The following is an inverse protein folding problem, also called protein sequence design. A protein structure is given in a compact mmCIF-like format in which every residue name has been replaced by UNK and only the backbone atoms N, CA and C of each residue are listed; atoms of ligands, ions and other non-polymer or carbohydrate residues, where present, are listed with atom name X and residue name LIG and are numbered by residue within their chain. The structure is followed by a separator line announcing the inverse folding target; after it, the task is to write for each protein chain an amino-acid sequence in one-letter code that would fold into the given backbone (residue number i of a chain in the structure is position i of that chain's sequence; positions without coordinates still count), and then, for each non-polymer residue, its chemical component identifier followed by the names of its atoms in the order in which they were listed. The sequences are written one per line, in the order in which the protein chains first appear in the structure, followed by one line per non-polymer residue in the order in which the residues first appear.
data_IF_111766545853
#
_entry.id   IF_111766545853
#
_cell.length_a   1.000
_cell.length_b   1.000
_cell.length_c   1.000
_cell.angle_alpha   90.00
_cell.angle_beta   90.00
_cell.angle_gamma   90.00
#
_symmetry.space_group_name_H-M   'P 1'
#
loop_
_entity.id
_entity.type
_entity.pdbx_description
1 polymer ?
#
# COMPACT_ATOMS: atom_id res chain seq x y z
N UNK A 1 -56.30 -11.31 39.11
CA UNK A 1 -55.67 -11.85 38.46
C UNK A 1 -55.02 -11.22 36.95
N UNK A 2 -53.82 -10.84 37.19
CA UNK A 2 -53.90 -10.10 35.55
C UNK A 2 -53.09 -10.47 34.54
N UNK A 3 -53.35 -9.90 33.37
CA UNK A 3 -52.69 -11.11 32.20
C UNK A 3 -51.71 -9.94 31.70
N UNK A 4 -50.69 -10.39 31.47
CA UNK A 4 -49.73 -9.96 30.79
C UNK A 4 -49.58 -10.03 29.04
N UNK A 5 -49.84 -8.81 28.57
CA UNK A 5 -49.73 -8.22 27.49
C UNK A 5 -48.44 -8.13 26.74
N UNK A 6 -47.75 -8.95 26.03
CA UNK A 6 -46.40 -7.94 25.70
C UNK A 6 -46.68 -7.53 24.02
N UNK A 7 -45.84 -5.81 24.07
CA UNK A 7 -45.82 -5.93 22.67
C UNK A 7 -44.25 -5.80 22.31
N UNK A 8 -44.56 -6.86 20.67
CA UNK A 8 -42.81 -6.57 19.94
C UNK A 8 -43.01 -5.13 19.80
N UNK A 9 -41.49 -4.80 19.76
CA UNK A 9 -41.16 -3.66 19.05
C UNK A 9 -40.33 -3.89 17.73
N UNK A 10 -41.21 -3.93 16.64
CA UNK A 10 -40.57 -3.70 15.91
C UNK A 10 -40.51 -2.09 15.34
N UNK A 11 -38.44 -2.01 15.01
CA UNK A 11 -38.67 -0.81 14.48
C UNK A 11 -38.12 -0.93 13.03
N UNK A 12 -39.20 -0.66 12.12
CA UNK A 12 -38.93 -0.24 10.84
C UNK A 12 -38.27 0.82 10.18
N UNK A 13 -37.33 1.06 9.76
CA UNK A 13 -37.46 1.93 9.09
C UNK A 13 -36.90 1.30 7.38
N UNK A 14 -37.67 1.86 6.47
CA UNK A 14 -37.80 2.05 5.12
C UNK A 14 -36.62 2.85 4.86
N UNK A 15 -36.40 2.97 3.35
CA UNK A 15 -36.72 2.57 2.24
C UNK A 15 -35.99 2.00 1.12
N UNK A 16 -36.73 1.38 0.33
CA UNK A 16 -36.15 0.86 -1.16
C UNK A 16 -36.28 1.36 -1.99
N UNK A 17 -35.23 2.08 -2.50
CA UNK A 17 -35.21 2.40 -4.14
C UNK A 17 -34.73 1.11 -4.90
N UNK A 18 -35.83 0.14 -5.54
CA UNK A 18 -35.33 -0.48 -6.22
C UNK A 18 -34.92 -0.04 -7.67
N UNK A 19 -34.41 -0.29 -8.56
CA UNK A 19 -34.12 -0.56 -9.99
C UNK A 19 -33.35 -2.10 -10.57
N UNK A 20 -34.51 -2.99 -10.75
CA UNK A 20 -34.48 -4.39 -11.47
C UNK A 20 -35.15 -3.76 -12.85
N UNK A 21 -34.74 -4.34 -13.84
CA UNK A 21 -35.91 -4.88 -15.14
C UNK A 21 -34.76 -3.95 -15.93
N UNK A 22 -34.25 -5.17 -17.28
CA UNK A 22 -34.88 -5.88 -18.35
C UNK A 22 -33.72 -6.75 -19.01
N UNK A 23 -33.70 -7.84 -18.54
CA UNK A 23 -34.97 -9.11 -19.04
C UNK A 23 -33.61 -9.61 -20.38
N UNK A 24 -33.37 -11.13 -20.12
CA UNK A 24 -33.12 -12.03 -21.24
C UNK A 24 -34.41 -12.40 -22.39
N UNK A 25 -34.07 -13.04 -22.98
CA UNK A 25 -34.42 -14.16 -23.91
C UNK A 25 -33.44 -14.31 -25.73
N UNK A 26 -33.21 -15.16 -26.06
CA UNK A 26 -34.09 -16.81 -25.94
C UNK A 26 -32.97 -17.49 -26.66
N UNK A 27 -32.83 -18.96 -26.77
CA UNK A 27 -32.21 -19.83 -27.71
C UNK A 27 -31.30 -20.90 -27.67
N UNK A 28 -31.28 -21.82 -27.52
CA UNK A 28 -31.21 -23.10 -27.55
C UNK A 28 -30.59 -23.58 -28.94
N UNK A 29 -30.09 -24.55 -28.88
CA UNK A 29 -29.24 -25.35 -29.44
C UNK A 29 -28.08 -26.46 -29.36
N UNK A 30 -28.43 -27.50 -28.63
CA UNK A 30 -28.34 -28.63 -29.31
C UNK A 30 -26.96 -28.98 -29.04
N UNK A 31 -26.87 -30.47 -28.36
CA UNK A 31 -25.89 -31.58 -28.13
C UNK A 31 -25.19 -31.83 -29.38
N UNK A 32 -23.91 -32.17 -29.62
CA UNK A 32 -23.09 -33.33 -30.36
C UNK A 32 -21.87 -33.61 -29.48
N UNK A 33 -21.91 -35.21 -29.43
CA UNK A 33 -21.01 -35.67 -28.64
C UNK A 33 -20.07 -35.82 -30.23
N UNK A 34 -19.06 -35.99 -30.28
CA UNK A 34 -17.89 -36.47 -31.12
C UNK A 34 -16.94 -36.80 -30.79
N UNK A 35 -16.33 -38.07 -30.44
CA UNK A 35 -15.10 -38.51 -29.88
C UNK A 35 -13.87 -38.81 -31.37
N UNK A 36 -12.74 -38.85 -30.17
CA UNK A 36 -11.62 -39.51 -31.47
C UNK A 36 -10.46 -39.36 -32.09
N UNK A 37 -9.12 -39.24 -31.08
CA UNK A 37 -7.89 -39.22 -31.86
C UNK A 37 -6.78 -37.79 -32.13
N UNK A 38 -5.95 -38.48 -31.74
CA UNK A 38 -4.74 -37.13 -32.27
C UNK A 38 -3.67 -36.68 -31.45
N UNK A 39 -2.83 -37.73 -31.38
CA UNK A 39 -0.98 -37.60 -31.14
C UNK A 39 -0.57 -36.42 -31.70
N UNK A 40 0.42 -35.62 -30.93
CA UNK A 40 1.26 -35.65 -30.62
C UNK A 40 1.78 -34.56 -29.64
N UNK A 41 3.35 -35.35 -28.88
CA UNK A 41 4.28 -34.99 -27.69
C UNK A 41 4.96 -34.04 -28.29
N UNK A 42 5.15 -32.96 -27.82
CA UNK A 42 6.66 -32.45 -27.56
C UNK A 42 7.21 -32.23 -25.68
N UNK A 43 8.55 -32.86 -25.53
CA UNK A 43 8.73 -32.71 -24.28
C UNK A 43 10.06 -31.55 -24.64
N UNK A 44 10.51 -31.22 -23.46
CA UNK A 44 11.87 -30.06 -24.32
C UNK A 44 13.33 -31.54 -23.39
N UNK A 45 14.30 -31.38 -23.97
CA UNK A 45 15.25 -32.49 -24.05
C UNK A 45 16.40 -32.02 -22.46
N UNK A 46 16.64 -33.24 -21.66
CA UNK A 46 17.51 -33.14 -20.83
C UNK A 46 19.23 -33.54 -21.39
N UNK A 47 20.21 -32.77 -21.10
CA UNK A 47 21.10 -33.04 -21.49
C UNK A 47 21.94 -33.99 -20.62
N UNK A 48 22.65 -34.92 -20.46
CA UNK A 48 23.69 -36.05 -19.66
C UNK A 48 24.52 -35.22 -19.71
N UNK A 49 25.27 -35.48 -17.72
CA UNK A 49 26.63 -35.53 -18.13
C UNK A 49 26.82 -36.51 -16.98
N UNK A 50 27.72 -37.75 -17.42
CA UNK A 50 28.73 -38.68 -17.57
C UNK A 50 29.09 -38.87 -15.94
N UNK A 51 29.56 -39.53 -14.98
CA UNK A 51 30.43 -39.66 -14.05
C UNK A 51 31.64 -40.68 -14.56
N UNK A 52 32.75 -40.32 -13.76
CA UNK A 52 34.04 -41.26 -13.93
C UNK A 52 35.00 -41.01 -12.86
N UNK A 53 35.04 -42.11 -12.19
CA UNK A 53 35.82 -41.67 -11.22
C UNK A 53 37.92 -41.75 -10.66
N UNK A 54 38.02 -41.17 -9.83
CA UNK A 54 39.35 -41.51 -9.52
C UNK A 54 40.86 -41.95 -10.25
N UNK A 55 41.74 -41.20 -9.84
CA UNK A 55 43.37 -41.33 -9.46
C UNK A 55 43.98 -40.20 -8.56
N UNK A 56 44.60 -40.55 -7.54
CA UNK A 56 45.27 -40.11 -6.58
C UNK A 56 46.48 -39.42 -7.26
N UNK A 57 47.32 -39.20 -7.34
CA UNK A 57 48.47 -39.18 -5.75
C UNK A 57 49.38 -37.45 -5.77
N UNK A 58 49.68 -36.91 -4.73
CA UNK A 58 50.80 -35.95 -4.33
C UNK A 58 51.34 -34.61 -4.35
N UNK A 59 50.49 -33.74 -2.78
CA UNK A 59 51.40 -32.94 -2.99
C UNK A 59 51.38 -32.36 -1.16
N UNK A 60 51.73 -32.51 -0.37
CA UNK A 60 51.27 -31.89 1.29
C UNK A 60 51.17 -30.42 1.84
N UNK A 61 51.18 -30.09 2.83
CA UNK A 61 50.15 -29.21 3.31
C UNK A 61 50.30 -27.99 4.18
N UNK A 62 49.30 -27.33 3.70
CA UNK A 62 50.02 -25.97 4.09
C UNK A 62 48.28 -25.16 4.54
N UNK A 63 48.51 -25.70 6.12
CA UNK A 63 48.00 -24.63 7.28
C UNK A 63 46.44 -24.60 7.15
N UNK A 64 45.32 -24.99 7.61
CA UNK A 64 44.20 -24.67 8.62
C UNK A 64 44.02 -23.38 9.17
N UNK A 65 43.74 -22.16 8.62
CA UNK A 65 42.80 -21.19 9.41
C UNK A 65 42.12 -20.59 9.62
N UNK A 66 41.08 -20.16 8.22
CA UNK A 66 40.83 -19.03 7.92
C UNK A 66 39.10 -19.13 6.94
N UNK A 67 38.55 -20.45 7.35
CA UNK A 67 37.23 -20.85 7.01
C UNK A 67 36.11 -21.06 8.05
N UNK A 68 36.93 -21.61 9.25
CA UNK A 68 35.45 -21.91 10.38
C UNK A 68 34.77 -20.67 11.17
N UNK A 69 35.49 -19.38 11.02
CA UNK A 69 34.81 -18.40 11.40
C UNK A 69 33.35 -17.90 11.02
N UNK A 70 33.07 -17.97 9.63
CA UNK A 70 32.47 -17.48 9.16
C UNK A 70 31.02 -18.45 8.31
N UNK A 71 31.39 -19.65 8.51
CA UNK A 71 29.85 -20.85 8.67
C UNK A 71 29.35 -20.84 9.82
N UNK A 72 29.82 -21.01 10.92
CA UNK A 72 28.85 -20.89 12.20
C UNK A 72 28.55 -19.59 12.60
N UNK A 73 28.36 -18.40 12.02
CA UNK A 73 27.38 -17.12 11.93
C UNK A 73 26.00 -17.47 10.88
N UNK A 74 26.48 -18.10 10.30
CA UNK A 74 25.05 -18.36 9.09
C UNK A 74 24.20 -19.62 9.35
N UNK A 75 24.32 -20.10 10.90
CA UNK A 75 23.29 -21.25 11.24
C UNK A 75 23.12 -20.83 13.10
N UNK A 76 23.34 -19.58 13.32
CA UNK A 76 22.59 -19.29 14.31
C UNK A 76 20.47 -19.70 14.04
N UNK A 77 19.56 -20.32 14.96
CA UNK A 77 18.95 -19.98 14.24
C UNK A 77 18.26 -18.89 14.87
N UNK A 78 17.54 -18.38 13.85
CA UNK A 78 16.72 -17.22 13.73
C UNK A 78 15.70 -17.10 15.86
N UNK A 79 16.42 -16.65 16.70
CA UNK A 79 15.37 -16.51 17.68
C UNK A 79 14.35 -15.93 17.41
N UNK A 80 13.02 -16.75 17.43
CA UNK A 80 11.99 -16.41 16.94
C UNK A 80 11.44 -15.66 18.40
N UNK A 81 11.88 -14.20 17.96
CA UNK A 81 11.07 -13.62 19.79
C UNK A 81 9.61 -13.58 19.29
N UNK A 82 9.04 -14.50 20.42
CA UNK A 82 7.98 -14.94 20.49
C UNK A 82 7.01 -14.36 21.56
N UNK A 83 7.42 -13.11 21.87
CA UNK A 83 6.65 -12.74 23.08
C UNK A 83 5.77 -11.04 22.26
N UNK A 84 5.34 -11.75 20.80
CA UNK A 84 4.77 -10.72 20.13
C UNK A 84 3.29 -10.91 20.17
N UNK A 85 2.60 -11.66 21.44
CA UNK A 85 0.69 -11.61 21.60
C UNK A 85 0.86 -10.36 22.57
N UNK A 86 -0.05 -9.45 22.08
CA UNK A 86 -0.47 -8.40 22.70
C UNK A 86 -1.14 -8.78 24.15
N UNK A 87 -1.70 -7.56 24.70
CA UNK A 87 -2.42 -8.13 25.74
C UNK A 87 -3.57 -9.03 26.01
N UNK A 88 -3.42 -9.81 24.86
CA UNK A 88 -5.02 -11.11 24.53
C UNK A 88 -4.08 -12.14 23.52
N UNK A 89 -3.09 -11.76 23.54
CA UNK A 89 -2.58 -12.87 22.88
C UNK A 89 -2.00 -14.33 22.73
N UNK A 90 -2.65 -14.36 23.64
CA UNK A 90 -2.79 -15.97 24.24
C UNK A 90 -4.60 -16.61 23.89
N UNK A 91 -5.22 -15.69 23.79
CA UNK A 91 -6.57 -15.87 22.95
C UNK A 91 -6.94 -16.42 21.95
N UNK A 92 -7.60 -17.67 21.51
CA UNK A 92 -8.10 -17.71 20.07
C UNK A 92 -9.03 -16.35 19.90
N UNK A 93 -9.19 -16.92 17.98
CA UNK A 93 -9.54 -15.28 17.64
C UNK A 93 -11.30 -16.00 18.40
N UNK A 94 -11.81 -17.07 18.71
CA UNK A 94 -13.45 -16.63 18.51
C UNK A 94 -13.29 -16.43 20.38
N UNK A 95 -12.66 -16.99 21.30
CA UNK A 95 -12.35 -16.13 22.38
C UNK A 95 -12.35 -14.88 22.20
N UNK A 96 -11.30 -14.34 21.42
CA UNK A 96 -11.39 -12.72 21.79
C UNK A 96 -12.66 -12.21 20.84
N UNK A 97 -13.33 -12.82 20.41
CA UNK A 97 -14.63 -12.45 20.02
C UNK A 97 -16.15 -12.23 20.75
N UNK A 98 -16.02 -13.93 21.16
CA UNK A 98 -16.64 -13.26 22.46
C UNK A 98 -16.58 -12.50 23.84
N UNK A 99 -15.09 -12.00 23.98
CA UNK A 99 -15.04 -10.92 24.87
C UNK A 99 -15.17 -9.66 24.61
N UNK A 100 -15.04 -9.75 23.45
CA UNK A 100 -15.07 -8.39 22.62
C UNK A 100 -16.97 -8.03 22.96
N UNK A 101 -17.19 -9.22 22.38
CA UNK A 101 -18.90 -9.08 22.50
C UNK A 101 -19.65 -8.62 23.82
N UNK A 102 -19.03 -9.24 24.86
CA UNK A 102 -19.58 -9.40 26.66
C UNK A 102 -19.13 -7.77 26.51
N UNK A 103 -18.10 -6.81 26.15
CA UNK A 103 -17.58 -5.28 26.34
C UNK A 103 -18.50 -4.85 25.47
N UNK A 104 -19.13 -5.19 24.70
CA UNK A 104 -20.02 -4.23 23.54
C UNK A 104 -21.48 -4.15 24.34
N UNK A 105 -21.65 -5.53 24.57
CA UNK A 105 -23.20 -5.77 25.28
C UNK A 105 -23.03 -5.35 26.66
N UNK A 106 -22.28 -5.57 27.34
CA UNK A 106 -21.75 -4.62 28.51
C UNK A 106 -22.44 -2.83 28.28
N UNK A 107 -21.68 -2.00 27.31
CA UNK A 107 -22.46 -1.20 27.20
C UNK A 107 -24.10 -1.11 26.86
N UNK A 108 -24.68 -1.71 26.16
CA UNK A 108 -25.60 -1.64 25.96
C UNK A 108 -26.97 -2.13 27.57
N UNK A 109 -26.59 -2.89 28.22
CA UNK A 109 -27.11 -3.53 29.30
C UNK A 109 -26.95 -2.48 30.21
N UNK A 110 -25.72 -1.71 30.45
CA UNK A 110 -25.58 -0.62 31.55
C UNK A 110 -26.71 0.22 30.78
N UNK A 111 -27.57 0.61 31.89
CA UNK A 111 -28.60 2.13 31.13
C UNK A 111 -28.07 2.98 31.10
N UNK A 112 -26.87 3.15 30.95
CA UNK A 112 -25.54 4.22 30.39
C UNK A 112 -26.50 4.48 29.03
N UNK A 113 -27.20 6.04 29.68
CA UNK A 113 -27.23 6.66 28.25
C UNK A 113 -25.37 7.10 27.86
N UNK A 114 -25.56 6.78 26.61
CA UNK A 114 -24.08 7.06 25.78
C UNK A 114 -23.74 8.09 26.37
N UNK A 115 -22.45 7.56 26.62
CA UNK A 115 -21.91 9.09 27.19
C UNK A 115 -21.06 8.84 28.78
N UNK A 116 -21.05 7.55 29.39
CA UNK A 116 -20.80 6.95 30.69
C UNK A 116 -19.86 6.43 31.06
N UNK A 117 -18.72 5.96 29.58
CA UNK A 117 -17.82 5.19 29.70
C UNK A 117 -16.90 5.02 30.16
N UNK A 118 -16.34 4.38 31.07
CA UNK A 118 -15.49 4.91 31.81
C UNK A 118 -14.13 4.59 30.92
N UNK A 119 -12.58 5.29 32.12
CA UNK A 119 -11.50 5.40 31.22
C UNK A 119 -10.94 3.94 30.84
N UNK A 120 -11.17 2.90 32.24
CA UNK A 120 -10.84 1.53 32.42
C UNK A 120 -11.22 0.69 31.04
N UNK A 121 -12.81 1.10 30.73
CA UNK A 121 -13.28 0.39 29.17
C UNK A 121 -13.22 1.33 27.82
N UNK A 122 -12.25 2.41 27.97
CA UNK A 122 -11.84 2.66 26.84
C UNK A 122 -10.71 1.92 26.43
N UNK A 123 -9.52 1.89 27.91
CA UNK A 123 -8.42 1.19 27.45
C UNK A 123 -8.28 0.21 27.21
N UNK A 124 -9.68 -0.69 27.78
CA UNK A 124 -9.58 -2.63 26.91
C UNK A 124 -10.19 -1.95 25.38
N UNK A 125 -11.20 -1.32 25.21
CA UNK A 125 -11.81 -1.12 23.54
C UNK A 125 -9.96 -1.00 23.01
N UNK A 126 -9.13 0.29 23.54
CA UNK A 126 -8.32 0.32 22.68
C UNK A 126 -7.40 -0.86 22.58
N UNK A 127 -6.77 -1.49 23.72
CA UNK A 127 -6.23 -2.69 23.61
C UNK A 127 -6.74 -4.14 22.49
N UNK A 128 -8.04 -4.20 22.36
CA UNK A 128 -8.90 -4.83 21.64
C UNK A 128 -8.88 -4.77 20.41
N UNK A 129 -8.60 -3.26 19.67
CA UNK A 129 -8.52 -2.76 18.44
C UNK A 129 -7.14 -3.16 18.15
N UNK A 130 -5.98 -2.93 18.98
CA UNK A 130 -4.40 -3.36 18.75
C UNK A 130 -4.57 -4.63 18.79
N UNK A 131 -5.08 -5.83 19.72
CA UNK A 131 -5.39 -6.67 19.51
C UNK A 131 -5.68 -7.78 17.94
N UNK A 132 -6.87 -6.92 17.71
CA UNK A 132 -7.88 -7.49 16.47
C UNK A 132 -6.72 -6.94 15.24
N UNK A 133 -6.36 -5.83 15.31
CA UNK A 133 -5.30 -5.20 14.58
C UNK A 133 -3.82 -6.68 13.96
N UNK A 134 -3.61 -7.01 15.27
CA UNK A 134 -2.30 -7.83 15.32
C UNK A 134 -2.42 -8.93 14.92
N UNK A 135 -3.96 -9.73 14.38
CA UNK A 135 -4.01 -11.03 14.14
C UNK A 135 -3.89 -11.34 12.76
N UNK A 136 -3.27 -11.94 12.51
CA UNK A 136 -2.45 -12.96 11.23
C UNK A 136 -2.75 -14.32 10.81
N UNK A 137 -3.92 -14.47 10.52
CA UNK A 137 -4.52 -15.34 9.48
C UNK A 137 -4.68 -15.48 8.19
N UNK A 138 -4.69 -16.77 7.76
CA UNK A 138 -4.38 -17.20 6.35
C UNK A 138 -5.67 -17.63 5.78
N UNK A 139 -6.60 -17.73 6.93
CA UNK A 139 -7.68 -17.59 6.88
C UNK A 139 -8.53 -16.43 6.55
N UNK A 140 -9.28 -16.16 4.90
CA UNK A 140 -9.92 -14.30 4.46
C UNK A 140 -11.25 -14.41 5.65
N UNK A 141 -11.60 -15.49 5.75
CA UNK A 141 -12.90 -15.06 6.83
C UNK A 141 -12.87 -14.69 8.49
N UNK A 142 -11.16 -15.06 9.10
CA UNK A 142 -10.91 -14.37 10.74
C UNK A 142 -10.23 -12.88 9.77
N UNK A 143 -9.43 -12.55 9.10
CA UNK A 143 -9.26 -11.66 8.73
C UNK A 143 -10.29 -10.36 8.70
N UNK A 144 -11.25 -10.57 7.75
CA UNK A 144 -12.73 -9.88 7.79
C UNK A 144 -13.31 -9.47 9.04
N UNK A 145 -13.63 -11.08 10.27
CA UNK A 145 -13.89 -10.48 11.56
C UNK A 145 -13.10 -9.42 12.30
N UNK A 146 -12.11 -10.11 12.25
CA UNK A 146 -10.97 -9.41 12.97
C UNK A 146 -10.81 -7.43 12.53
N UNK A 147 -11.52 -7.72 11.21
CA UNK A 147 -11.41 -6.10 11.24
C UNK A 147 -12.24 -5.23 11.25
N UNK A 148 -13.72 -6.24 11.19
CA UNK A 148 -15.41 -5.73 11.58
C UNK A 148 -15.29 -5.49 13.08
N UNK A 149 -14.61 -6.61 14.05
CA UNK A 149 -14.85 -6.23 15.44
C UNK A 149 -13.66 -5.38 15.66
N UNK A 150 -12.37 -5.23 15.31
CA UNK A 150 -12.03 -3.81 15.62
C UNK A 150 -12.78 -2.31 15.01
N UNK A 151 -13.09 -2.09 14.32
CA UNK A 151 -14.26 -1.32 13.81
C UNK A 151 -14.84 -1.26 14.62
N UNK A 152 -16.01 -2.09 14.79
CA UNK A 152 -17.33 -2.09 15.83
C UNK A 152 -16.68 -1.61 17.43
N UNK A 153 -15.62 -1.97 17.74
CA UNK A 153 -14.55 -1.52 18.91
C UNK A 153 -14.34 -0.02 18.81
N UNK A 154 -13.85 0.60 17.69
CA UNK A 154 -13.38 1.75 17.18
C UNK A 154 -15.14 2.93 17.66
N UNK A 155 -15.86 2.58 17.01
CA UNK A 155 -16.97 3.30 16.69
C UNK A 155 -17.66 3.50 17.94
N UNK A 156 -17.53 2.39 19.09
CA UNK A 156 -18.28 2.66 19.63
C UNK A 156 -17.57 3.72 21.28
N UNK A 157 -16.26 3.36 20.93
CA UNK A 157 -15.30 4.85 21.24
C UNK A 157 -16.23 6.13 21.11
N UNK A 158 -15.77 6.04 19.50
CA UNK A 158 -16.51 7.16 18.90
C UNK A 158 -17.88 8.21 19.22
N UNK A 159 -18.34 6.90 19.58
CA UNK A 159 -20.50 7.30 19.79
C UNK A 159 -19.94 7.80 21.51
N UNK A 160 -19.35 6.99 22.06
CA UNK A 160 -19.07 7.73 23.84
C UNK A 160 -18.57 9.12 23.48
N UNK A 161 -17.58 9.28 22.49
CA UNK A 161 -16.91 11.05 22.63
C UNK A 161 -18.28 11.58 21.77
N UNK A 162 -18.99 11.57 21.10
CA UNK A 162 -19.72 12.22 20.33
C UNK A 162 -21.26 12.87 21.17
N UNK A 163 -21.49 11.64 22.73
CA UNK A 163 -21.96 12.23 23.71
C UNK A 163 -21.56 12.74 24.68
N UNK A 164 -20.39 13.53 24.38
CA UNK A 164 -19.99 14.22 25.20
C UNK A 164 -18.86 13.79 26.41
N UNK A 165 -18.60 12.35 26.62
CA UNK A 165 -17.66 11.46 27.82
C UNK A 165 -16.60 12.39 27.64
N UNK A 166 -16.13 13.01 28.48
CA UNK A 166 -14.51 13.44 28.85
C UNK A 166 -13.78 12.83 28.86
N UNK A 167 -13.86 11.37 29.75
CA UNK A 167 -12.59 10.32 29.17
C UNK A 167 -12.27 10.06 27.68
N UNK A 168 -13.78 10.12 26.66
CA UNK A 168 -13.47 9.27 25.26
C UNK A 168 -13.07 10.40 24.69
N UNK A 169 -13.13 11.71 24.99
CA UNK A 169 -12.09 13.05 24.06
C UNK A 169 -10.79 12.95 24.55
N UNK A 170 -10.07 12.26 25.62
CA UNK A 170 -8.97 12.59 25.90
C UNK A 170 -8.36 11.08 24.98
N UNK A 171 -8.95 9.78 25.68
CA UNK A 171 -8.89 8.67 25.35
C UNK A 171 -9.05 7.90 23.89
N UNK A 172 -9.53 9.01 23.03
CA UNK A 172 -9.20 8.98 21.65
C UNK A 172 -8.31 8.97 20.78
N UNK A 173 -6.88 8.23 20.38
CA UNK A 173 -5.82 8.15 19.83
C UNK A 173 -5.83 7.87 18.37
N UNK A 174 -4.97 8.74 17.62
CA UNK A 174 -4.62 8.21 16.21
C UNK A 174 -4.36 6.60 16.12
N UNK A 175 -3.78 6.15 17.10
CA UNK A 175 -3.12 4.82 16.73
C UNK A 175 -4.49 3.58 16.33
N UNK A 176 -5.65 3.95 17.33
CA UNK A 176 -6.66 3.34 17.03
C UNK A 176 -7.19 3.42 15.91
N UNK A 177 -7.37 4.77 15.23
CA UNK A 177 -7.74 4.90 13.65
C UNK A 177 -6.68 3.62 12.62
N UNK A 178 -5.71 4.08 12.96
CA UNK A 178 -4.82 3.17 12.21
C UNK A 178 -4.50 1.63 12.21
N UNK A 179 -5.19 1.19 13.71
CA UNK A 179 -5.14 -0.45 13.98
C UNK A 179 -6.56 -0.75 13.30
N UNK A 180 -7.09 -0.44 12.80
CA UNK A 180 -8.78 -0.32 12.12
C UNK A 180 -8.01 -0.42 10.62
N UNK A 181 -7.34 0.65 10.36
CA UNK A 181 -7.22 0.77 8.65
C UNK A 181 -6.66 -0.41 8.43
N UNK A 182 -5.34 -0.62 9.15
CA UNK A 182 -4.24 -1.94 8.84
C UNK A 182 -4.84 -3.28 9.20
N UNK A 183 -6.19 -3.40 9.78
CA UNK A 183 -6.52 -4.68 9.50
C UNK A 183 -7.29 -4.83 8.32
N UNK A 184 -8.22 -4.05 7.88
CA UNK A 184 -8.94 -3.75 6.78
C UNK A 184 -7.58 -4.09 5.51
N UNK A 185 -6.72 -3.44 5.58
CA UNK A 185 -5.93 -3.63 4.60
C UNK A 185 -4.53 -4.66 4.56
N UNK A 186 -4.92 -5.96 5.33
CA UNK A 186 -4.72 -7.20 5.54
C UNK A 186 -5.81 -8.29 5.42
N UNK A 187 -6.63 -7.65 5.35
CA UNK A 187 -8.13 -8.67 4.11
C UNK A 187 -7.60 -9.20 2.86
N UNK A 188 -6.91 -8.14 2.01
CA UNK A 188 -6.66 -8.06 0.65
C UNK A 188 -7.42 -8.64 -0.33
N UNK A 189 -9.00 -8.39 -0.02
CA UNK A 189 -9.82 -8.90 -0.90
C UNK A 189 -10.24 -7.98 -2.08
N UNK A 190 -9.98 -7.11 -1.98
CA UNK A 190 -9.66 -6.25 -3.57
C UNK A 190 -9.95 -4.79 -3.15
N UNK A 191 -10.96 -4.00 -3.47
CA UNK A 191 -11.72 -2.98 -3.82
C UNK A 191 -12.14 -1.96 -2.63
N UNK A 192 -13.63 -3.20 -1.84
CA UNK A 192 -14.05 -2.87 -0.54
C UNK A 192 -13.07 -3.13 0.65
N UNK A 193 -11.98 -3.62 1.17
CA UNK A 193 -11.40 -3.60 2.15
C UNK A 193 -10.77 -2.21 1.91
N UNK A 194 -10.21 -2.10 0.65
CA UNK A 194 -9.84 -0.45 0.64
C UNK A 194 -10.82 1.30 0.58
N UNK A 195 -11.91 0.59 0.71
CA UNK A 195 -13.20 1.59 0.32
C UNK A 195 -12.92 1.48 2.28
N UNK A 196 -13.20 0.40 2.87
CA UNK A 196 -13.28 0.50 4.43
C UNK A 196 -12.14 1.61 5.28
N UNK A 197 -11.45 0.80 4.86
CA UNK A 197 -10.11 1.73 5.04
C UNK A 197 -10.49 3.62 4.90
N UNK A 198 -10.40 3.62 3.49
CA UNK A 198 -10.30 5.27 3.46
C UNK A 198 -11.87 5.57 4.10
N UNK A 199 -12.77 4.81 4.41
CA UNK A 199 -13.91 5.49 5.25
C UNK A 199 -13.78 5.88 6.64
N UNK A 200 -13.01 5.36 7.16
CA UNK A 200 -11.79 5.23 8.72
C UNK A 200 -11.62 6.26 8.55
N UNK A 201 -10.64 6.91 7.18
CA UNK A 201 -9.84 7.95 7.46
C UNK A 201 -10.59 9.19 7.17
N UNK A 202 -11.63 8.91 6.53
CA UNK A 202 -12.69 9.84 5.86
C UNK A 202 -13.42 10.27 7.46
N UNK A 203 -13.55 9.55 8.63
CA UNK A 203 -14.76 9.36 9.59
C UNK A 203 -13.26 10.13 10.40
N UNK A 204 -12.24 9.87 10.89
CA UNK A 204 -11.09 10.63 11.54
C UNK A 204 -10.74 12.08 11.27
N UNK A 205 -10.84 12.43 10.04
CA UNK A 205 -10.87 13.59 9.30
C UNK A 205 -12.06 14.80 9.62
N UNK A 206 -13.54 14.20 9.35
CA UNK A 206 -14.86 14.33 9.83
C UNK A 206 -14.68 14.80 11.61
N UNK A 207 -14.05 14.08 12.72
CA UNK A 207 -14.39 14.48 13.92
C UNK A 207 -13.01 15.45 14.13
N UNK A 208 -11.51 15.03 13.80
CA UNK A 208 -9.88 16.08 14.21
C UNK A 208 -10.06 16.92 13.53
N UNK A 209 -10.67 17.76 12.26
CA UNK A 209 -10.61 18.68 11.32
C UNK A 209 -9.93 19.90 11.90
N UNK A 210 -9.98 20.27 13.26
CA UNK A 210 -9.95 21.20 14.13
C UNK A 210 -8.88 20.90 15.29
N UNK A 211 -8.45 19.92 14.91
CA UNK A 211 -7.38 19.71 16.36
C UNK A 211 -6.05 19.12 15.22
N UNK A 212 -5.30 20.34 14.77
CA UNK A 212 -4.10 20.21 13.81
C UNK A 212 -3.10 19.47 14.33
N UNK A 213 -3.13 19.64 15.83
CA UNK A 213 -2.32 18.31 16.57
C UNK A 213 -2.57 16.98 16.80
N UNK A 214 -3.64 16.74 16.50
CA UNK A 214 -4.00 15.12 16.25
C UNK A 214 -4.08 14.97 14.46
N UNK A 215 -4.50 16.14 13.98
CA UNK A 215 -4.33 15.75 12.66
C UNK A 215 -2.95 15.34 12.26
N UNK A 216 -1.94 16.15 12.98
CA UNK A 216 -0.16 15.83 12.35
C UNK A 216 0.11 14.26 12.87
N UNK A 217 -0.26 13.90 13.87
CA UNK A 217 -0.07 12.68 14.64
C UNK A 217 -0.51 11.17 14.07
N UNK A 218 -2.04 11.45 12.88
CA UNK A 218 -2.49 10.63 12.25
C UNK A 218 -1.78 10.34 10.62
N UNK A 219 -0.72 10.94 10.53
CA UNK A 219 -0.05 11.15 8.86
C UNK A 219 0.24 9.13 8.96
N UNK A 220 0.40 8.75 10.16
CA UNK A 220 0.33 7.19 9.21
C UNK A 220 -0.72 6.46 8.85
N UNK A 221 -1.87 6.73 9.12
CA UNK A 221 -3.28 6.91 8.69
C UNK A 221 -3.18 7.05 7.34
N UNK A 222 -3.16 8.50 6.68
CA UNK A 222 -2.42 8.75 5.23
C UNK A 222 -1.93 7.76 4.88
N UNK A 223 -0.67 7.15 5.15
CA UNK A 223 0.21 6.48 4.57
C UNK A 223 -0.43 5.33 4.01
N UNK A 224 -0.76 4.91 5.29
CA UNK A 224 -1.51 2.98 5.22
C UNK A 224 -2.29 3.10 4.39
N UNK A 225 -3.63 4.56 4.11
CA UNK A 225 -4.53 4.33 3.08
C UNK A 225 -4.27 4.72 1.46
N UNK A 226 -2.75 5.12 1.49
CA UNK A 226 -2.31 5.52 0.51
C UNK A 226 -1.40 4.45 -0.36
N UNK A 227 -0.68 3.78 0.69
CA UNK A 227 0.33 2.66 0.06
C UNK A 227 -1.21 1.50 -0.16
N UNK A 228 -1.70 1.16 0.48
CA UNK A 228 -3.10 0.83 0.29
C UNK A 228 -3.80 0.78 -1.41
N UNK A 229 -3.97 2.20 -2.09
CA UNK A 229 -4.11 2.35 -3.22
C UNK A 229 -3.29 2.08 -4.08
N UNK A 230 -2.12 2.44 -3.55
CA UNK A 230 -1.28 2.24 -4.60
C UNK A 230 -0.40 0.79 -5.25
N UNK A 231 -0.89 -0.43 -3.95
CA UNK A 231 -0.20 -1.34 -4.58
C UNK A 231 -1.65 -2.25 -5.23
N UNK A 232 -3.14 -1.55 -4.44
CA UNK A 232 -4.10 -1.90 -5.68
C UNK A 232 -3.82 -2.26 -6.84
N UNK A 233 -4.76 -3.44 -7.33
CA UNK A 233 -4.99 -3.56 -8.96
C UNK A 233 -6.34 -3.00 -9.70
N UNK A 234 -7.21 -2.13 -8.35
CA UNK A 234 -8.39 -1.60 -8.62
C UNK A 234 -8.49 -0.88 -9.71
N UNK A 235 -9.70 -0.38 -10.41
CA UNK A 235 -9.88 0.62 -11.96
C UNK A 235 -9.76 1.87 -10.66
N UNK A 236 -9.37 2.90 -11.23
CA UNK A 236 -9.24 4.13 -10.65
C UNK A 236 -8.39 4.04 -9.31
N UNK A 237 -7.64 3.03 -8.77
CA UNK A 237 -6.91 3.29 -7.87
C UNK A 237 -5.81 4.16 -7.11
N UNK A 238 -5.28 4.79 -9.18
CA UNK A 238 -4.62 5.81 -8.98
C UNK A 238 -4.75 7.02 -9.05
N UNK A 239 -6.76 7.26 -9.34
CA UNK A 239 -7.07 8.56 -8.94
C UNK A 239 -6.83 8.91 -7.34
N UNK A 240 -7.57 7.62 -6.43
CA UNK A 240 -7.89 7.94 -5.33
C UNK A 240 -6.42 8.05 -4.55
N UNK A 241 -5.59 7.48 -4.89
CA UNK A 241 -4.23 7.61 -4.46
C UNK A 241 -3.39 8.93 -4.50
N UNK A 242 -4.15 9.37 -5.77
CA UNK A 242 -3.90 10.93 -5.95
C UNK A 242 -4.41 11.82 -4.86
N UNK A 243 -5.52 11.84 -4.52
CA UNK A 243 -6.52 12.17 -3.82
C UNK A 243 -6.18 12.69 -2.32
N UNK A 244 -5.73 11.22 -1.80
CA UNK A 244 -5.15 10.59 -0.38
C UNK A 244 -3.81 11.68 -0.56
N UNK A 245 -3.09 11.13 -1.81
CA UNK A 245 -1.60 12.56 -1.20
C UNK A 245 -1.42 13.54 -1.30
N UNK A 246 -2.97 14.67 -1.62
CA UNK A 246 -3.12 15.61 -2.02
C UNK A 246 -3.56 15.98 -0.08
N UNK A 247 -4.80 15.18 0.19
CA UNK A 247 -5.08 15.32 1.22
C UNK A 247 -4.10 15.32 2.46
N UNK A 248 -3.29 14.80 2.59
CA UNK A 248 -1.88 14.16 3.48
C UNK A 248 -1.37 15.56 3.44
N UNK A 249 -1.18 15.98 1.99
CA UNK A 249 -0.21 17.80 2.25
C UNK A 249 -0.78 18.13 2.56
N UNK A 250 -2.39 18.69 2.42
CA UNK A 250 -3.30 19.69 3.16
C UNK A 250 -3.39 19.58 4.81
N UNK A 251 -3.05 18.45 5.03
CA UNK A 251 -3.47 17.89 6.55
C UNK A 251 -2.35 18.29 7.87
N UNK A 252 -0.67 17.90 6.83
CA UNK A 252 0.70 18.13 7.82
C UNK A 252 1.26 19.11 7.38
N UNK A 253 0.69 20.03 6.57
CA UNK A 253 1.79 21.01 6.16
C UNK A 253 1.73 22.36 6.84
N UNK A 254 0.12 21.86 7.87
CA UNK A 254 -0.15 22.97 8.82
C UNK A 254 0.83 23.08 10.13
N UNK A 255 2.03 22.35 10.09
CA UNK A 255 2.36 21.59 11.66
C UNK A 255 3.94 22.68 11.11
N UNK A 256 4.47 23.42 11.21
CA UNK A 256 5.78 23.61 10.93
C UNK A 256 6.69 24.08 11.97
N UNK A 257 6.44 23.01 13.42
CA UNK A 257 6.76 23.55 14.33
C UNK A 257 7.81 22.09 15.29
N UNK A 258 7.35 20.74 14.74
CA UNK A 258 7.96 19.89 15.10
C UNK A 258 8.26 19.10 14.28
N UNK A 259 9.81 18.70 15.15
CA UNK A 259 10.98 17.94 14.27
C UNK A 259 10.65 16.21 14.10
N UNK A 260 9.29 15.85 13.86
CA UNK A 260 9.11 14.80 13.49
C UNK A 260 8.81 15.05 11.61
N UNK A 261 9.31 13.87 11.38
CA UNK A 261 9.98 12.75 9.67
C UNK A 261 8.36 12.82 9.54
N UNK A 262 7.14 13.42 9.88
CA UNK A 262 6.21 12.63 9.84
C UNK A 262 4.97 13.41 8.30
N UNK A 263 6.07 14.84 7.51
CA UNK A 263 5.81 15.26 6.45
C UNK A 263 5.48 14.53 5.41
N UNK A 264 4.87 14.91 4.00
CA UNK A 264 5.11 14.35 2.65
C UNK A 264 6.76 13.85 2.27
N UNK A 265 7.30 13.16 1.79
CA UNK A 265 8.13 13.07 1.34
C UNK A 265 8.15 12.28 -0.05
N UNK A 266 9.34 12.37 -0.68
CA UNK A 266 9.66 11.62 -2.38
C UNK A 266 8.99 10.21 -2.39
N UNK A 267 8.79 9.54 -1.00
CA UNK A 267 8.19 7.89 -1.50
C UNK A 267 7.01 8.03 -1.64
N UNK A 268 6.41 8.77 -1.27
CA UNK A 268 4.98 9.05 -1.42
C UNK A 268 4.89 9.40 -2.88
N UNK A 269 4.74 10.76 -3.37
CA UNK A 269 4.97 10.81 -4.76
C UNK A 269 5.34 9.61 -5.61
N UNK A 270 6.39 9.06 -5.62
CA UNK A 270 7.05 8.18 -6.35
C UNK A 270 6.22 7.04 -6.68
N UNK A 271 5.48 6.85 -4.99
CA UNK A 271 4.68 5.59 -5.02
C UNK A 271 3.45 5.73 -6.25
N UNK A 272 2.81 6.95 -5.85
CA UNK A 272 1.63 7.32 -6.91
C UNK A 272 1.97 7.67 -8.18
N UNK A 273 3.08 7.76 -8.73
CA UNK A 273 3.71 8.09 -9.68
C UNK A 273 3.80 6.90 -10.39
N UNK A 274 4.62 5.73 -10.11
CA UNK A 274 4.35 4.12 -10.22
C UNK A 274 3.12 3.80 -10.62
N UNK A 275 2.39 3.95 -9.58
CA UNK A 275 1.26 3.53 -9.74
C UNK A 275 -0.15 3.95 -10.70
N UNK A 276 -0.05 5.27 -11.12
CA UNK A 276 -0.53 5.81 -12.73
C UNK A 276 0.12 5.05 -13.79
N UNK A 277 2.02 4.96 -13.28
CA UNK A 277 2.81 4.31 -14.58
C UNK A 277 2.08 2.92 -14.85
N UNK A 278 1.48 2.20 -13.90
CA UNK A 278 1.57 1.15 -14.05
C UNK A 278 -0.27 0.79 -14.53
N UNK A 279 -1.13 2.11 -14.83
CA UNK A 279 -2.43 2.01 -14.92
C UNK A 279 -2.64 1.74 -16.29
N UNK A 280 -3.42 1.05 -16.80
CA UNK A 280 -3.69 0.90 -18.61
C UNK A 280 -4.78 2.13 -19.49
N UNK A 281 -4.30 3.69 -19.08
CA UNK A 281 -4.98 5.15 -18.88
C UNK A 281 -3.75 5.58 -20.24
N UNK A 282 -4.60 5.67 -21.33
CA UNK A 282 -3.46 6.68 -22.27
C UNK A 282 -3.16 7.76 -21.89
N UNK A 283 -3.44 8.23 -21.35
CA UNK A 283 -2.76 9.54 -20.33
C UNK A 283 -1.69 9.46 -19.06
N UNK A 284 -1.87 8.17 -18.74
CA UNK A 284 -0.87 8.25 -17.37
C UNK A 284 0.73 8.83 -17.38
N UNK A 285 0.59 8.54 -18.36
CA UNK A 285 2.38 9.46 -19.14
C UNK A 285 2.25 11.17 -18.34
N UNK A 286 1.35 11.43 -19.15
CA UNK A 286 1.16 13.00 -18.58
C UNK A 286 1.09 13.16 -17.03
N UNK A 287 -0.37 12.14 -16.88
CA UNK A 287 -0.33 12.34 -15.35
C UNK A 287 0.52 12.31 -14.24
N UNK A 288 1.57 11.64 -14.64
CA UNK A 288 2.89 10.83 -13.70
C UNK A 288 3.78 11.95 -13.72
N UNK A 289 3.89 12.57 -15.24
CA UNK A 289 4.55 13.98 -15.15
C UNK A 289 4.33 15.27 -14.48
N UNK A 290 2.77 15.20 -14.52
CA UNK A 290 2.19 16.29 -13.78
C UNK A 290 2.34 16.56 -11.98
N UNK A 291 2.40 15.18 -11.41
CA UNK A 291 3.20 14.83 -10.23
C UNK A 291 4.78 15.26 -10.20
N UNK A 292 5.80 14.90 -11.06
CA UNK A 292 6.65 15.00 -10.82
C UNK A 292 6.85 16.49 -11.10
N UNK A 293 6.40 17.20 -11.92
CA UNK A 293 6.64 19.05 -11.93
C UNK A 293 6.45 19.57 -10.74
N UNK A 294 4.96 18.96 -10.08
CA UNK A 294 4.73 19.41 -9.14
C UNK A 294 5.04 19.23 -8.01
N UNK A 295 5.86 18.15 -7.56
CA UNK A 295 6.87 17.79 -6.74
C UNK A 295 8.32 18.35 -6.81
N UNK A 296 8.91 18.59 -7.92
CA UNK A 296 10.26 19.85 -8.28
C UNK A 296 9.48 20.96 -8.16
N UNK A 297 8.16 22.09 -8.41
CA UNK A 297 7.97 23.20 -8.11
C UNK A 297 7.75 23.39 -6.18
N UNK A 298 7.18 22.13 -5.63
CA UNK A 298 7.44 22.68 -4.35
C UNK A 298 8.85 21.74 -3.73
N UNK A 299 9.55 21.32 -4.15
CA UNK A 299 11.15 21.40 -3.59
C UNK A 299 11.74 22.72 -3.75
N UNK A 300 11.57 23.50 -4.83
CA UNK A 300 12.18 24.66 -5.11
C UNK A 300 11.60 25.44 -4.81
N UNK A 301 10.50 25.54 -3.97
CA UNK A 301 9.72 26.90 -3.04
C UNK A 301 10.56 26.51 -1.61
N UNK A 302 10.88 25.22 -1.58
CA UNK A 302 11.85 24.95 -0.14
C UNK A 302 11.43 23.93 0.58
N UNK A 303 10.35 23.04 -0.36
CA UNK A 303 10.31 21.47 0.68
C UNK A 303 11.31 20.56 0.19
N UNK A 304 12.14 20.60 1.34
CA UNK A 304 13.12 19.76 1.11
C UNK A 304 13.12 18.06 0.81
N UNK A 305 12.26 17.92 2.18
CA UNK A 305 11.40 16.32 1.81
C UNK A 305 10.86 16.13 0.48
N UNK A 306 10.95 16.86 -0.46
CA UNK A 306 9.88 16.34 -1.64
C UNK A 306 10.98 15.96 -2.63
N UNK A 307 12.59 16.20 -2.81
CA UNK A 307 14.04 15.94 -3.31
C UNK A 307 13.78 14.93 -4.14
N UNK A 308 13.20 15.41 -5.55
CA UNK A 308 13.41 14.62 -6.77
C UNK A 308 14.66 14.16 -6.98
N UNK A 309 14.69 12.33 -7.20
CA UNK A 309 15.27 11.53 -7.25
C UNK A 309 15.14 10.77 -8.50
N UNK A 310 15.99 10.32 -9.13
CA UNK A 310 16.40 9.02 -10.41
C UNK A 310 15.08 8.73 -10.63
N UNK A 311 14.59 7.91 -9.75
CA UNK A 311 13.37 6.96 -9.37
C UNK A 311 12.14 7.88 -9.86
N UNK A 312 11.98 9.45 -9.53
CA UNK A 312 10.95 9.93 -9.95
C UNK A 312 10.95 10.31 -11.43
N UNK A 313 12.01 10.46 -12.06
CA UNK A 313 12.22 10.63 -13.34
C UNK A 313 11.51 9.62 -14.27
N UNK A 314 12.65 8.49 -14.05
CA UNK A 314 12.54 6.88 -14.57
C UNK A 314 10.81 6.32 -14.66
N UNK A 315 10.43 6.20 -13.05
CA UNK A 315 9.09 6.22 -13.33
C UNK A 315 7.93 7.16 -14.60
N UNK A 316 8.27 8.36 -14.72
CA UNK A 316 7.32 8.82 -15.64
C UNK A 316 7.56 8.64 -16.89
N UNK A 317 9.38 8.39 -17.40
CA UNK A 317 9.72 7.59 -18.61
C UNK A 317 8.92 6.52 -18.70
N UNK A 318 8.92 5.66 -17.74
CA UNK A 318 8.33 4.46 -17.66
C UNK A 318 6.48 4.24 -17.96
N UNK A 319 6.18 5.53 -17.41
CA UNK A 319 4.93 6.15 -17.57
C UNK A 319 4.17 6.49 -19.22
N UNK A 320 4.86 7.08 -19.61
CA UNK A 320 4.85 7.46 -21.65
C UNK A 320 5.08 6.21 -21.81
N UNK A 321 6.20 5.06 -21.95
CA UNK A 321 6.36 3.79 -22.50
C UNK A 321 5.05 3.19 -22.25
N UNK A 322 4.28 2.49 -21.08
CA UNK A 322 3.04 1.71 -20.94
C UNK A 322 2.33 2.50 -21.18
N UNK A 323 2.15 3.65 -21.57
CA UNK A 323 0.91 4.33 -21.91
C UNK A 323 0.23 4.12 -23.51
N UNK A 324 2.03 4.00 -24.32
CA UNK A 324 1.87 4.63 -25.57
C UNK A 324 1.38 5.98 -26.20
N UNK A 325 0.90 5.76 -27.59
CA UNK A 325 0.23 6.87 -28.03
C UNK A 325 1.43 7.58 -29.22
N UNK A 326 1.58 8.44 -30.03
CA UNK A 326 2.12 9.16 -31.05
C UNK A 326 2.94 10.40 -30.74
N UNK A 327 2.99 10.60 -29.13
CA UNK A 327 4.11 11.18 -28.74
C UNK A 327 4.32 11.00 -27.57
N UNK A 328 4.37 9.26 -27.28
CA UNK A 328 5.23 8.58 -26.05
C UNK A 328 6.52 9.18 -26.08
N UNK A 329 7.23 8.67 -26.90
CA UNK A 329 8.68 8.53 -27.72
C UNK A 329 9.30 10.11 -27.31
N UNK A 330 8.34 10.99 -28.00
CA UNK A 330 9.22 12.77 -28.05
C UNK A 330 9.22 13.01 -26.14
N UNK A 331 7.99 12.71 -25.67
CA UNK A 331 8.08 12.97 -24.45
C UNK A 331 9.28 12.32 -23.04
N UNK A 332 8.92 11.05 -23.52
CA UNK A 332 10.05 9.92 -22.75
C UNK A 332 11.23 10.95 -23.34
N UNK A 333 11.88 10.83 -24.36
CA UNK A 333 13.28 11.84 -24.83
C UNK A 333 13.37 13.11 -24.12
N UNK A 334 11.94 14.15 -23.78
CA UNK A 334 11.93 15.55 -22.92
C UNK A 334 12.33 14.94 -21.63
N UNK A 335 11.74 14.14 -21.15
CA UNK A 335 12.00 14.16 -19.75
C UNK A 335 13.31 13.16 -19.32
N UNK A 336 13.87 12.95 -20.09
CA UNK A 336 15.60 12.32 -20.16
C UNK A 336 16.05 13.37 -20.41
N UNK A 337 15.81 14.83 -20.90
CA UNK A 337 16.35 15.81 -20.92
C UNK A 337 16.85 16.55 -20.18
N UNK A 338 15.79 16.48 -19.50
CA UNK A 338 15.22 17.43 -18.40
C UNK A 338 16.29 16.49 -16.91
N UNK A 339 16.95 15.26 -17.26
CA UNK A 339 17.44 14.42 -16.38
C UNK A 339 18.83 15.07 -16.80
N UNK A 340 19.64 15.08 -17.90
CA UNK A 340 20.90 15.19 -18.38
C UNK A 340 20.76 16.95 -18.31
N UNK A 341 19.90 17.76 -18.21
CA UNK A 341 20.05 19.11 -17.81
C UNK A 341 19.18 19.96 -16.90
N UNK A 342 19.11 19.63 -15.43
CA UNK A 342 18.34 19.66 -14.28
C UNK A 342 18.81 21.15 -14.33
N UNK A 343 19.83 21.97 -14.54
CA UNK A 343 19.50 23.56 -14.46
C UNK A 343 18.16 23.77 -15.06
N UNK A 344 17.79 23.25 -16.12
CA UNK A 344 16.41 23.88 -16.59
C UNK A 344 15.65 23.93 -15.82
N UNK A 345 15.06 23.14 -15.04
CA UNK A 345 14.38 22.90 -13.55
C UNK A 345 14.89 23.22 -12.50
N UNK A 346 15.95 24.06 -12.19
CA UNK A 346 16.22 24.53 -10.92
C UNK A 346 16.70 23.36 -10.02
N UNK A 347 17.38 22.44 -10.57
CA UNK A 347 17.78 21.14 -10.17
C UNK A 347 19.48 21.10 -10.24
N UNK A 348 20.27 22.10 -10.30
CA UNK A 348 21.58 22.44 -10.52
C UNK A 348 22.33 21.06 -10.14
N UNK A 349 22.42 21.63 -8.45
CA UNK A 349 22.68 21.09 -7.28
C UNK A 349 22.75 19.66 -7.28
N UNK A 350 21.68 19.40 -8.15
CA UNK A 350 21.35 17.18 -8.29
C UNK A 350 22.06 16.64 -9.37
N UNK A 351 22.71 17.64 -10.44
CA UNK A 351 23.55 17.22 -11.54
C UNK A 351 23.77 15.51 -11.60
N UNK A 352 25.11 15.10 -10.98
CA UNK A 352 25.09 13.89 -10.47
C UNK A 352 24.20 13.11 -10.31
N UNK A 353 23.36 13.54 -9.17
CA UNK A 353 22.24 12.40 -8.54
C UNK A 353 21.32 12.28 -10.06
N UNK A 354 20.77 13.01 -10.41
CA UNK A 354 19.24 13.14 -11.67
C UNK A 354 20.38 12.47 -12.92
N UNK A 355 21.73 12.09 -13.09
CA UNK A 355 21.98 11.91 -14.07
C UNK A 355 21.58 10.23 -14.38
N UNK A 356 20.82 10.24 -16.17
CA UNK A 356 20.78 9.23 -16.56
C UNK A 356 21.16 7.90 -16.03
N UNK A 357 20.98 6.73 -15.89
CA UNK A 357 21.01 5.65 -15.80
C UNK A 357 20.43 4.62 -16.81
N UNK A 358 21.06 3.11 -17.13
CA UNK A 358 20.71 1.93 -18.12
C UNK A 358 18.94 1.87 -18.20
N UNK A 359 18.71 2.03 -16.95
CA UNK A 359 16.49 1.90 -16.54
C UNK A 359 16.44 3.27 -17.10
N UNK A 360 16.91 4.46 -17.19
CA UNK A 360 16.56 5.96 -18.13
C UNK A 360 16.48 5.54 -19.47
N UNK A 361 17.57 5.04 -19.85
CA UNK A 361 17.61 5.05 -21.48
C UNK A 361 17.10 3.58 -22.11
N UNK A 362 17.04 2.69 -21.32
CA UNK A 362 16.21 1.19 -21.47
C UNK A 362 14.50 1.71 -21.47
N UNK A 363 13.98 2.72 -20.63
CA UNK A 363 12.54 3.10 -20.82
C UNK A 363 12.34 4.19 -22.03
N UNK A 364 12.87 5.25 -22.41
CA UNK A 364 12.74 5.44 -23.05
C UNK A 364 12.79 4.42 -24.55
N UNK A 365 13.92 3.78 -24.90
CA UNK A 365 14.38 2.99 -26.40
C UNK A 365 12.63 1.75 -26.22
N UNK A 366 12.23 1.38 -25.01
CA UNK A 366 10.75 0.43 -25.02
C UNK A 366 9.65 1.72 -25.76
N UNK A 367 9.95 2.90 -26.09
CA UNK A 367 8.75 3.71 -26.38
C UNK A 367 8.99 4.07 -27.78
N UNK A 368 10.52 3.67 -28.42
CA UNK A 368 10.85 3.71 -29.64
C UNK A 368 10.64 2.91 -31.07
N UNK A 369 9.65 3.50 -31.57
CA UNK A 369 9.34 2.09 -33.23
C UNK A 369 10.26 2.37 -34.10
N UNK A 370 11.27 3.15 -34.08
CA UNK A 370 12.87 3.46 -35.17
C UNK A 370 14.03 2.72 -34.57
N UNK A 371 14.53 1.92 -34.97
CA UNK A 371 15.69 1.03 -35.02
C UNK A 371 17.19 2.53 -34.75
N UNK A 372 17.02 3.13 -35.60
CA UNK A 372 18.13 4.18 -35.88
C UNK A 372 18.01 5.51 -34.85
N UNK A 373 17.21 5.50 -34.01
CA UNK A 373 16.83 6.42 -33.06
C UNK A 373 17.40 5.43 -31.64
N UNK A 374 16.90 4.30 -32.42
CA UNK A 374 17.31 3.39 -30.57
C UNK A 374 19.08 3.20 -30.40
N UNK A 375 19.59 3.23 -31.65
CA UNK A 375 20.91 2.92 -31.99
C UNK A 375 21.87 4.27 -31.52
N UNK A 376 20.68 5.20 -31.65
CA UNK A 376 21.62 6.50 -31.58
C UNK A 376 21.89 6.75 -30.09
N UNK A 377 20.34 6.42 -28.90
CA UNK A 377 20.30 6.50 -27.98
C UNK A 377 21.26 5.14 -27.29
N UNK A 378 21.30 4.17 -27.64
CA UNK A 378 22.58 3.06 -27.31
C UNK A 378 23.79 3.59 -27.26
N UNK A 379 24.36 4.50 -27.96
CA UNK A 379 25.23 4.92 -28.08
C UNK A 379 25.28 5.79 -27.02
N UNK A 380 24.94 6.83 -27.32
CA UNK A 380 25.10 7.68 -25.91
C UNK A 380 25.30 7.17 -25.07
N UNK A 381 24.38 5.94 -24.45
CA UNK A 381 24.73 5.68 -23.04
C UNK A 381 25.74 4.91 -22.76
N UNK A 382 25.99 4.14 -23.93
CA UNK A 382 27.85 3.41 -23.86
C UNK A 382 28.41 5.15 -23.33
N UNK A 383 28.43 5.45 -24.35
CA UNK A 383 29.38 6.73 -24.25
C UNK A 383 29.32 7.24 -22.51
N UNK A 384 28.16 7.80 -22.12
CA UNK A 384 28.01 7.65 -20.67
C UNK A 384 28.32 6.94 -19.85
N UNK A 385 28.33 5.37 -20.11
CA UNK A 385 28.86 4.24 -19.10
C UNK A 385 30.37 4.23 -18.79
N UNK A 386 30.61 4.81 -20.50
CA UNK A 386 32.53 4.75 -20.48
C UNK A 386 32.99 6.01 -19.67
N UNK A 387 32.20 7.12 -19.33
CA UNK A 387 32.58 8.27 -18.36
C UNK A 387 32.43 8.47 -17.07
N UNK A 388 31.28 7.14 -16.88
CA UNK A 388 31.19 7.30 -15.30
C UNK A 388 31.40 5.44 -15.05
N UNK A 389 32.44 5.66 -14.26
CA UNK A 389 33.38 4.01 -13.73
C UNK A 389 31.83 3.63 -12.74
N UNK A 390 30.85 4.15 -12.33
CA UNK A 390 29.98 3.87 -11.23
C UNK A 390 28.65 3.31 -12.03
N UNK A 391 28.80 3.46 -13.07
CA UNK A 391 27.19 3.23 -14.10
C UNK A 391 27.23 1.51 -14.29
N UNK A 392 28.44 0.79 -13.88
CA UNK A 392 28.37 -0.63 -14.45
C UNK A 392 27.73 -1.64 -13.30
N UNK A 393 26.73 -2.88 -14.23
CA UNK A 393 25.81 -3.27 -13.33
C UNK A 393 26.00 -3.87 -12.43
#
# INVERSE_FOLDING_TARGET
MMGFVMPFAMIVVGTNILITESLLAIGRGTSASVSISGRQSWRPATTHYLRRDSLADEIAPATDDWISADMEKRRRPRKRNRDNGGPYGHLSTEDLQVLTEYHLSQNIDNLATVGSMTSAQMHEFSRLIATWAKIRSHQRQERILASEMAEQCLREVLDEKAAGNAAASSGVVPEMYLGVIQSWLKVKSGRSDLVHATSILNLLERLHSTDEVFMSRSAMCYIAVLDGWCRSKSRGAEIRAQEILIRMSSAVSSTNGTNGNFGVDVRHYNNVMNRIASSPKPKAGKEAERLLMSMIDKYNSGEASLLPNRNSFNTVIKAYSNAGGKHAAANAKRILELMKNPETIGLERLKLQLSPDVISFSSVMATLTSGHEAEELMAEMVELCSKNSDMRP
#
